data_IF_932797074514
#
_entry.id   IF_932797074514
#
_cell.length_a   1.000
_cell.length_b   1.000
_cell.length_c   1.000
_cell.angle_alpha   90.00
_cell.angle_beta   90.00
_cell.angle_gamma   90.00
#
_symmetry.space_group_name_H-M   'P 1'
#
loop_
_entity.id
_entity.type
_entity.pdbx_description
1 polymer ?
#
# COMPACT_ATOMS: atom_id res chain seq x y z
N UNK A 1 -2.47 -1.29 20.08
CA UNK A 1 -1.42 -0.04 18.98
C UNK A 1 -0.03 -0.81 19.00
N UNK A 2 0.15 -1.16 18.04
CA UNK A 2 2.01 -1.81 17.53
C UNK A 2 2.69 -0.66 17.67
N UNK A 3 3.94 -0.73 19.01
CA UNK A 3 4.79 -0.33 19.61
C UNK A 3 6.15 -0.84 19.46
N UNK A 4 7.08 -0.07 18.86
CA UNK A 4 8.26 -0.60 18.60
C UNK A 4 8.67 -1.01 17.07
N UNK A 5 9.84 -1.62 17.07
CA UNK A 5 10.37 -2.04 15.65
C UNK A 5 10.52 -3.59 15.97
N UNK A 6 10.06 -4.60 14.69
CA UNK A 6 10.41 -5.81 14.35
C UNK A 6 11.85 -6.21 14.65
N UNK A 7 11.99 -7.17 15.16
CA UNK A 7 13.10 -7.85 15.60
C UNK A 7 13.52 -8.90 14.21
N UNK A 8 13.94 -8.57 13.26
CA UNK A 8 14.21 -9.39 11.94
C UNK A 8 15.48 -10.34 12.34
N UNK A 9 16.31 -10.07 13.75
CA UNK A 9 17.26 -11.32 14.03
C UNK A 9 16.38 -12.55 14.31
N UNK A 10 15.71 -12.39 15.05
CA UNK A 10 14.86 -13.97 15.06
C UNK A 10 14.14 -14.48 14.35
N UNK A 11 13.66 -13.59 13.10
CA UNK A 11 13.46 -14.26 11.87
C UNK A 11 14.93 -15.17 11.33
N UNK A 12 15.94 -14.53 10.98
CA UNK A 12 17.21 -14.76 10.75
C UNK A 12 17.46 -16.22 11.52
N UNK A 13 17.46 -15.96 12.62
CA UNK A 13 17.73 -17.66 13.25
C UNK A 13 17.02 -18.70 12.89
N UNK A 14 15.55 -18.26 12.93
CA UNK A 14 14.50 -19.42 12.49
C UNK A 14 15.34 -19.79 11.02
N UNK A 15 15.15 -19.02 10.20
CA UNK A 15 15.69 -19.34 8.14
C UNK A 15 16.95 -19.88 8.76
N UNK A 16 17.58 -19.44 9.60
CA UNK A 16 19.06 -20.46 9.01
C UNK A 16 19.21 -21.88 10.07
N UNK A 17 18.52 -22.15 10.88
CA UNK A 17 18.36 -23.50 11.69
C UNK A 17 18.29 -23.91 11.01
N UNK A 18 19.19 -25.59 11.14
CA UNK A 18 19.63 -26.22 10.15
C UNK A 18 18.52 -27.69 10.15
N UNK A 19 17.34 -27.72 10.82
CA UNK A 19 16.09 -28.44 11.45
C UNK A 19 14.70 -27.80 10.32
N UNK A 20 15.16 -26.59 9.88
CA UNK A 20 13.73 -25.81 9.55
C UNK A 20 13.93 -26.22 7.76
N UNK A 21 13.01 -26.92 7.24
CA UNK A 21 13.01 -26.73 6.04
C UNK A 21 12.32 -26.54 5.17
N UNK A 22 11.13 -25.88 5.90
CA UNK A 22 9.98 -24.85 5.19
C UNK A 22 10.56 -23.58 4.49
N UNK A 23 9.89 -23.21 3.67
CA UNK A 23 9.84 -21.85 3.53
C UNK A 23 9.59 -20.47 4.50
N UNK A 24 10.37 -19.77 4.72
CA UNK A 24 10.34 -18.25 5.71
C UNK A 24 10.09 -17.62 5.39
N UNK A 25 8.50 -16.70 5.44
CA UNK A 25 7.67 -15.90 5.23
C UNK A 25 7.93 -14.45 6.25
N UNK A 26 9.17 -13.67 5.61
CA UNK A 26 9.56 -12.73 7.07
C UNK A 26 8.32 -11.89 6.54
N UNK A 27 7.91 -10.80 8.18
CA UNK A 27 7.12 -9.82 7.79
C UNK A 27 7.38 -9.09 9.10
N UNK A 28 7.61 -7.92 8.54
CA UNK A 28 7.58 -6.74 10.32
C UNK A 28 8.16 -5.62 9.11
N UNK A 29 7.74 -4.22 9.70
CA UNK A 29 8.24 -3.05 9.10
C UNK A 29 8.54 -2.45 7.57
N UNK A 30 8.70 -3.72 7.00
CA UNK A 30 8.98 -3.06 5.25
C UNK A 30 7.61 -2.26 4.72
N UNK A 31 8.49 -1.07 4.46
CA UNK A 31 8.03 0.38 4.36
C UNK A 31 8.08 0.82 2.55
N UNK A 32 9.48 0.29 2.01
CA UNK A 32 10.25 0.27 0.84
C UNK A 32 10.68 -0.75 0.28
N UNK A 33 11.21 -0.71 -1.18
CA UNK A 33 12.05 -1.63 -1.68
C UNK A 33 13.43 -2.21 -1.39
N UNK A 34 14.03 -1.11 -0.62
CA UNK A 34 15.51 -0.93 -0.31
C UNK A 34 14.80 -2.36 1.33
N UNK A 35 14.22 -2.25 2.14
CA UNK A 35 14.24 -2.95 3.10
C UNK A 35 13.18 -4.22 2.95
N UNK A 36 12.41 -4.50 1.90
CA UNK A 36 12.37 -5.56 1.38
C UNK A 36 13.89 -6.41 0.61
N UNK A 37 14.64 -5.66 0.22
CA UNK A 37 15.88 -6.04 -0.62
C UNK A 37 16.78 -6.65 0.87
N UNK A 38 16.61 -5.72 1.68
CA UNK A 38 17.58 -6.41 2.88
C UNK A 38 16.71 -7.26 3.69
N UNK A 39 15.46 -7.60 3.48
CA UNK A 39 15.29 -8.62 4.23
C UNK A 39 15.55 -10.17 4.10
N UNK A 40 15.35 -10.32 2.24
CA UNK A 40 16.05 -11.28 1.69
C UNK A 40 17.74 -11.35 1.69
N UNK A 41 18.61 -10.22 1.53
CA UNK A 41 19.84 -10.48 1.99
C UNK A 41 20.54 -10.51 3.03
N UNK A 42 19.92 -9.98 3.88
CA UNK A 42 20.56 -10.07 5.74
C UNK A 42 19.71 -11.07 6.19
N UNK A 43 19.08 -11.69 5.76
CA UNK A 43 18.06 -12.58 6.85
C UNK A 43 17.71 -14.07 5.97
N UNK A 44 17.71 -13.49 4.31
CA UNK A 44 17.95 -14.93 3.67
C UNK A 44 16.25 -15.62 3.65
N UNK A 45 14.98 -14.98 4.23
CA UNK A 45 13.89 -15.04 4.19
C UNK A 45 13.71 -15.57 2.64
N UNK A 46 12.65 -16.64 2.26
CA UNK A 46 12.20 -16.64 1.40
C UNK A 46 11.28 -16.05 0.33
N UNK A 47 10.70 -15.34 1.26
CA UNK A 47 9.02 -14.49 1.05
C UNK A 47 9.22 -13.42 1.95
N UNK A 48 8.78 -12.09 1.60
CA UNK A 48 8.40 -10.64 2.69
C UNK A 48 6.81 -10.96 2.58
N UNK A 49 5.87 -10.73 3.91
CA UNK A 49 4.73 -10.40 4.15
C UNK A 49 5.14 -8.62 4.51
N UNK A 50 4.11 -7.58 3.26
CA UNK A 50 3.85 -6.82 3.57
C UNK A 50 2.55 -6.30 4.10
N UNK A 51 2.36 -5.52 5.22
CA UNK A 51 1.04 -5.34 5.91
C UNK A 51 0.58 -3.78 5.70
N UNK A 52 0.81 -2.98 7.38
CA UNK A 52 0.31 -1.19 7.26
C UNK A 52 0.78 -0.62 6.04
N UNK A 53 2.26 -1.06 5.34
CA UNK A 53 2.33 0.12 3.81
C UNK A 53 1.49 -0.36 3.01
N UNK A 54 0.84 -1.12 2.45
CA UNK A 54 0.25 -0.98 1.55
C UNK A 54 -1.06 -0.18 1.57
N UNK A 55 -1.43 -0.03 2.33
CA UNK A 55 -2.71 0.85 3.09
C UNK A 55 -2.50 2.23 2.18
N UNK A 56 -3.47 2.51 1.30
CA UNK A 56 -3.62 3.26 0.34
C UNK A 56 -2.50 3.48 -0.90
N UNK A 57 -1.38 2.17 -0.69
CA UNK A 57 -0.38 2.13 -1.46
C UNK A 57 -0.40 0.70 -2.34
N UNK A 58 -1.71 0.40 -2.82
CA UNK A 58 -1.38 -1.26 -3.83
C UNK A 58 -0.30 -1.57 -4.29
N UNK A 59 0.18 -0.47 -5.15
CA UNK A 59 0.97 -0.92 -5.99
C UNK A 59 3.00 -0.67 -5.37
N UNK A 60 2.92 -1.21 -3.72
CA UNK A 60 3.95 -1.45 -3.56
C UNK A 60 4.89 -2.57 -3.67
N UNK A 61 4.09 -3.56 -4.05
CA UNK A 61 4.32 -4.74 -4.46
C UNK A 61 5.11 -4.64 -5.88
N UNK A 62 4.40 -4.07 -6.62
CA UNK A 62 5.29 -3.49 -8.02
C UNK A 62 6.28 -2.56 -7.68
N UNK A 63 6.17 -1.95 -7.09
CA UNK A 63 7.70 -1.02 -6.96
C UNK A 63 8.66 -1.60 -6.18
N UNK A 64 8.40 -2.70 -5.51
CA UNK A 64 9.25 -3.90 -4.59
C UNK A 64 9.67 -5.06 -5.79
N UNK A 65 8.93 -5.24 -6.63
CA UNK A 65 9.39 -6.33 -7.59
C UNK A 65 10.24 -5.48 -8.43
N UNK A 66 10.13 -4.46 -9.17
CA UNK A 66 11.12 -3.68 -10.32
C UNK A 66 12.06 -2.95 -9.27
N UNK A 67 11.99 -3.11 -8.16
CA UNK A 67 13.73 -2.50 -7.58
C UNK A 67 14.28 -3.91 -7.29
N UNK A 68 14.09 -5.20 -6.80
CA UNK A 68 14.25 -6.56 -6.94
C UNK A 68 14.94 -7.49 -8.13
N UNK A 69 14.07 -7.11 -9.01
CA UNK A 69 14.34 -7.58 -10.53
C UNK A 69 15.19 -6.27 -11.41
N UNK A 70 15.46 -5.13 -10.87
CA UNK A 70 16.12 -4.31 -11.43
C UNK A 70 15.93 -3.70 -12.84
N UNK A 71 14.30 -4.20 -13.24
CA UNK A 71 13.74 -4.09 -14.29
C UNK A 71 13.60 -2.66 -15.19
N UNK A 72 14.04 -1.51 -14.07
CA UNK A 72 14.37 -0.10 -14.44
C UNK A 72 13.22 0.57 -14.96
N UNK A 73 11.78 0.07 -14.74
CA UNK A 73 10.83 0.13 -15.08
C UNK A 73 10.35 2.00 -14.88
N UNK A 74 9.82 2.52 -15.35
CA UNK A 74 8.88 3.83 -14.89
C UNK A 74 8.24 3.62 -14.12
N UNK A 75 8.55 4.62 -12.91
CA UNK A 75 7.23 4.58 -11.34
C UNK A 75 6.20 4.86 -12.07
N UNK A 76 4.93 4.46 -11.58
CA UNK A 76 3.52 4.76 -11.59
C UNK A 76 3.40 6.37 -11.50
N UNK A 77 2.99 6.66 -12.59
CA UNK A 77 2.03 8.40 -12.60
C UNK A 77 1.03 8.13 -11.65
N UNK A 78 0.74 9.60 -11.35
CA UNK A 78 -0.69 9.84 -9.98
C UNK A 78 -1.64 9.51 -10.59
N UNK A 79 -1.81 10.05 -11.72
CA UNK A 79 -2.91 9.03 -12.77
C UNK A 79 -2.85 7.56 -12.88
N UNK A 80 -2.15 7.10 -13.05
CA UNK A 80 -2.31 5.83 -12.57
C UNK A 80 -2.15 5.20 -11.43
N UNK A 81 -1.83 5.47 -10.27
CA UNK A 81 -1.52 5.39 -8.82
C UNK A 81 -3.18 5.70 -8.51
N UNK A 82 -4.19 6.68 -8.88
CA UNK A 82 -5.80 6.99 -8.43
C UNK A 82 -6.20 5.95 -9.45
N UNK A 83 -6.35 5.27 -10.65
CA UNK A 83 -7.04 4.16 -11.43
C UNK A 83 -6.78 2.87 -10.45
N UNK A 84 -5.65 2.43 -10.27
CA UNK A 84 -5.65 2.06 -9.05
C UNK A 84 -6.37 1.57 -7.71
N UNK A 85 -6.44 2.70 -7.34
CA UNK A 85 -6.81 3.31 -5.92
C UNK A 85 -8.84 3.11 -6.46
N UNK A 86 -9.25 3.71 -7.83
CA UNK A 86 -10.43 3.22 -8.05
C UNK A 86 -10.52 1.97 -8.29
N UNK A 87 -9.89 1.18 -9.14
CA UNK A 87 -10.03 -0.65 -8.89
C UNK A 87 -10.25 -1.06 -8.07
N UNK A 88 -9.23 -0.85 -6.69
CA UNK A 88 -9.74 -1.55 -5.94
C UNK A 88 -11.01 -0.88 -4.93
N UNK A 89 -11.47 0.29 -5.48
CA UNK A 89 -12.95 0.45 -4.82
C UNK A 89 -13.60 -0.46 -5.25
N UNK A 90 -13.99 -0.54 -6.39
CA UNK A 90 -14.73 -1.67 -7.50
C UNK A 90 -14.56 -3.12 -7.02
N UNK A 91 -13.65 -3.38 -7.09
CA UNK A 91 -12.88 -4.65 -6.13
C UNK A 91 -13.75 -5.31 -4.89
N UNK A 92 -13.81 -4.27 -4.21
CA UNK A 92 -14.18 -4.39 -2.73
C UNK A 92 -15.71 -4.18 -2.65
N UNK A 93 -16.20 -3.32 -3.75
CA UNK A 93 -17.88 -3.23 -4.18
C UNK A 93 -18.20 -4.75 -4.21
N UNK A 94 -17.67 -5.29 -5.41
CA UNK A 94 -18.27 -6.60 -6.16
C UNK A 94 -17.75 -7.84 -5.55
N UNK A 95 -17.04 -7.62 -4.17
CA UNK A 95 -16.28 -9.18 -3.64
C UNK A 95 -17.61 -9.01 -2.48
N UNK A 96 -18.12 -8.45 -1.70
CA UNK A 96 -18.87 -8.04 -0.50
C UNK A 96 -20.24 -7.89 -0.45
N UNK A 97 -20.28 -5.75 -0.47
CA UNK A 97 -21.38 -5.55 -0.93
C UNK A 97 -21.23 -4.03 -0.78
N UNK A 98 -21.66 -2.96 -1.59
CA UNK A 98 -21.47 -1.52 -1.97
C UNK A 98 -21.10 -0.87 -0.41
N UNK A 99 -22.33 -1.36 0.51
CA UNK A 99 -21.53 -0.77 1.80
C UNK A 99 -20.21 -1.01 2.75
N UNK A 100 -20.19 -2.56 2.88
CA UNK A 100 -19.18 -2.94 3.30
C UNK A 100 -17.68 -2.59 2.32
N UNK A 101 -17.96 -2.59 1.18
CA UNK A 101 -16.97 -2.32 -0.23
C UNK A 101 -16.33 -0.99 0.27
N UNK A 102 -17.25 0.07 0.54
CA UNK A 102 -17.05 1.71 0.88
C UNK A 102 -16.24 1.87 2.11
N UNK A 103 -16.77 0.97 3.47
CA UNK A 103 -16.58 0.85 4.19
C UNK A 103 -14.70 0.55 4.59
N UNK A 104 -14.72 0.09 4.36
CA UNK A 104 -12.95 -0.66 3.32
C UNK A 104 -11.89 0.15 3.19
N UNK A 105 -12.57 0.64 1.49
CA UNK A 105 -11.66 1.41 0.66
C UNK A 105 -11.54 2.54 1.54
N UNK A 106 -12.67 3.86 1.81
CA UNK A 106 -12.24 4.78 2.61
C UNK A 106 -10.80 5.16 3.16
N UNK A 107 -11.11 4.37 3.69
CA UNK A 107 -9.76 4.28 5.19
C UNK A 107 -8.33 3.96 4.15
N UNK A 108 -7.95 3.14 3.19
CA UNK A 108 -6.80 3.26 2.47
C UNK A 108 -6.76 4.49 1.22
N UNK A 109 -8.24 5.08 1.01
CA UNK A 109 -8.24 6.24 0.56
C UNK A 109 -7.27 7.48 0.85
N UNK A 110 -8.15 7.72 2.24
CA UNK A 110 -8.01 8.49 3.47
C UNK A 110 -6.08 8.47 3.76
N UNK A 111 -5.71 7.29 3.74
CA UNK A 111 -4.36 7.01 4.01
C UNK A 111 -3.78 7.62 3.29
N UNK A 112 -3.76 7.06 1.58
CA UNK A 112 -2.97 7.04 0.45
C UNK A 112 -2.08 8.47 0.62
N UNK A 113 -0.06 8.33 -0.16
CA UNK A 113 0.29 8.89 0.33
C UNK A 113 0.60 10.40 -1.16
N UNK A 114 -0.47 9.92 -2.13
CA UNK A 114 -0.33 10.35 -3.23
C UNK A 114 -1.32 11.87 -2.80
N UNK A 115 -1.72 11.41 -2.06
CA UNK A 115 -2.59 13.24 -1.77
C UNK A 115 -2.03 14.13 -0.48
N UNK A 116 -1.24 13.99 -0.19
CA UNK A 116 -0.12 14.44 0.80
C UNK A 116 -0.02 15.92 0.34
N UNK A 117 0.42 16.38 -1.28
CA UNK A 117 0.79 17.17 -1.50
C UNK A 117 -0.35 18.35 -1.52
N UNK A 118 -1.51 17.62 -1.81
CA UNK A 118 -2.87 18.72 -2.23
C UNK A 118 -3.05 19.69 -0.75
N UNK A 119 -3.32 20.98 -1.22
CA UNK A 119 -3.68 22.32 -0.30
C UNK A 119 -5.18 21.35 0.39
N UNK A 120 -4.95 22.27 2.08
CA UNK A 120 -6.58 21.63 2.70
C UNK A 120 -7.05 20.27 2.17
N UNK A 121 -5.58 19.50 2.28
CA UNK A 121 -6.42 17.93 2.23
C UNK A 121 -7.17 17.19 3.28
N UNK A 122 -6.84 17.70 4.35
CA UNK A 122 -7.77 17.65 5.42
C UNK A 122 -9.09 17.71 5.28
N UNK A 123 -10.16 18.83 4.87
CA UNK A 123 -10.88 18.39 4.17
C UNK A 123 -11.57 17.21 3.19
N UNK A 124 -10.83 17.15 2.12
CA UNK A 124 -11.28 16.09 1.31
C UNK A 124 -11.07 14.43 2.13
N UNK A 125 -10.27 14.59 2.61
CA UNK A 125 -9.77 13.21 3.74
C UNK A 125 -10.96 13.31 4.61
N UNK A 126 -11.41 14.07 5.36
CA UNK A 126 -13.04 13.90 5.97
C UNK A 126 -13.78 13.33 5.28
N UNK A 127 -14.07 14.05 3.87
CA UNK A 127 -15.06 13.62 2.70
C UNK A 127 -14.47 12.30 2.43
N UNK A 128 -13.63 12.13 2.02
CA UNK A 128 -13.50 10.46 1.65
C UNK A 128 -14.20 9.24 3.17
N UNK A 129 -13.97 9.93 4.27
CA UNK A 129 -14.14 9.19 5.46
C UNK A 129 -15.75 9.00 5.70
N UNK A 130 -16.12 10.16 5.66
CA UNK A 130 -17.39 9.81 5.69
C UNK A 130 -18.42 9.28 4.33
N UNK A 131 -17.92 9.31 3.37
CA UNK A 131 -18.51 9.19 1.92
C UNK A 131 -19.08 7.29 2.41
N UNK A 132 -20.31 7.50 1.41
CA UNK A 132 -21.36 5.98 1.91
C UNK A 132 -21.81 5.45 0.48
N UNK A 133 -21.50 6.16 -0.87
CA UNK A 133 -21.66 5.66 -2.18
C UNK A 133 -20.34 5.71 -3.05
N UNK A 134 -20.75 5.14 -3.68
CA UNK A 134 -19.19 4.75 -4.33
C UNK A 134 -19.51 6.33 -5.39
N UNK A 135 -19.92 6.62 -5.75
CA UNK A 135 -20.24 8.44 -6.51
C UNK A 135 -19.56 9.14 -6.02
N UNK A 136 -19.94 8.86 -4.22
CA UNK A 136 -19.18 10.04 -3.28
C UNK A 136 -17.57 10.00 -3.50
N UNK A 137 -17.22 8.52 -3.48
CA UNK A 137 -15.64 8.57 -3.55
C UNK A 137 -15.05 8.90 -4.64
N UNK A 138 -15.66 8.20 -6.00
CA UNK A 138 -15.08 8.18 -7.15
C UNK A 138 -15.14 9.76 -7.21
N UNK A 139 -16.33 10.76 -7.02
CA UNK A 139 -16.13 12.33 -7.09
C UNK A 139 -15.10 12.51 -6.72
N UNK A 140 -15.02 12.51 -5.32
CA UNK A 140 -13.55 12.93 -4.48
C UNK A 140 -12.30 12.66 -5.38
N UNK A 141 -12.11 11.27 -5.32
CA UNK A 141 -10.90 10.66 -6.50
C UNK A 141 -10.72 11.99 -7.87
N UNK A 142 -12.21 12.12 -8.81
CA UNK A 142 -11.54 12.70 -9.18
C UNK A 142 -11.34 14.18 -9.16
N UNK A 143 -12.14 15.14 -8.06
CA UNK A 143 -11.34 16.00 -7.87
C UNK A 143 -10.06 16.14 -7.22
N UNK A 144 -9.51 15.16 -6.86
CA UNK A 144 -8.05 15.16 -5.81
C UNK A 144 -6.96 14.83 -7.39
N UNK A 145 -7.41 14.12 -8.72
CA UNK A 145 -6.77 14.09 -9.84
C UNK A 145 -6.69 15.56 -10.30
N UNK A 146 -7.90 15.94 -10.43
CA UNK A 146 -7.81 18.08 -10.80
C UNK A 146 -6.64 18.51 -9.95
N UNK A 147 -6.96 18.70 -8.85
CA UNK A 147 -6.43 19.18 -8.18
C UNK A 147 -4.65 19.31 -8.22
N UNK A 148 -4.55 17.66 -8.08
CA UNK A 148 -2.76 17.42 -8.56
C UNK A 148 -2.27 18.49 -9.71
N UNK A 149 -2.99 17.76 -10.73
CA UNK A 149 -2.88 18.65 -12.01
C UNK A 149 -2.31 19.71 -12.11
N UNK A 150 -3.44 20.41 -11.19
CA UNK A 150 -2.94 22.02 -11.28
C UNK A 150 -1.95 22.33 -10.39
N UNK A 151 -0.99 21.62 -9.45
CA UNK A 151 -0.15 21.86 -8.88
C UNK A 151 0.93 21.74 -9.53
N UNK A 152 0.99 20.57 -10.70
CA UNK A 152 2.45 19.93 -11.33
C UNK A 152 2.97 20.95 -12.52
#
# INVERSE_FOLDING_TARGET
MYTGEADWSLIGEVKNNPRIHIPIIGNGDITTPEEAKLAFERYGVDAVMIGRATFGRPWIFEEIRDYLDNTGATPLTVDEKIDLLEEQLRINVERIDEYRGILHTRRHLAASPIFKGIPDFRQTRIAMLRATTVEELTGILKECRERIKAIE
#
